data_IF_424351492135
#
_entry.id   IF_424351492135
#
_cell.length_a   1.000
_cell.length_b   1.000
_cell.length_c   1.000
_cell.angle_alpha   90.00
_cell.angle_beta   90.00
_cell.angle_gamma   90.00
#
_symmetry.space_group_name_H-M   'P 1'
#
loop_
_entity.id
_entity.type
_entity.pdbx_description
1 polymer ?
#
# COMPACT_ATOMS: atom_id res chain seq x y z
N UNK A 1 11.91 32.05 -46.16
CA UNK A 1 11.99 32.02 -44.58
C UNK A 1 10.29 32.40 -43.67
N UNK A 2 10.01 31.37 -43.08
CA UNK A 2 8.55 31.61 -42.52
C UNK A 2 9.17 30.26 -41.59
N UNK A 3 8.79 30.05 -40.39
CA UNK A 3 9.31 28.23 -39.44
C UNK A 3 8.63 27.77 -39.82
N UNK A 4 8.41 26.19 -39.63
CA UNK A 4 7.44 25.16 -39.15
C UNK A 4 7.14 25.27 -37.66
N UNK A 5 6.10 24.88 -37.46
CA UNK A 5 6.12 24.60 -36.00
C UNK A 5 6.22 22.76 -35.97
N UNK A 6 7.42 22.37 -34.89
CA UNK A 6 7.46 21.14 -34.93
C UNK A 6 6.49 20.63 -33.79
N UNK A 7 5.55 19.23 -34.00
CA UNK A 7 4.66 18.72 -33.79
C UNK A 7 5.27 17.79 -32.82
N UNK A 8 4.81 17.82 -31.54
CA UNK A 8 4.26 17.45 -30.50
C UNK A 8 3.35 16.37 -30.52
N UNK A 9 3.46 15.21 -31.04
CA UNK A 9 2.78 14.00 -31.14
C UNK A 9 2.15 13.73 -29.56
N UNK A 10 0.66 14.31 -29.29
CA UNK A 10 0.24 13.74 -28.25
C UNK A 10 -0.62 12.67 -28.95
N UNK A 11 -0.18 11.44 -28.63
CA UNK A 11 -1.18 10.33 -29.27
C UNK A 11 -2.16 9.71 -28.07
N UNK A 12 -3.52 10.12 -28.34
CA UNK A 12 -4.64 9.79 -28.12
C UNK A 12 -5.59 8.71 -28.80
N UNK A 13 -5.14 7.67 -28.22
CA UNK A 13 -5.98 6.03 -28.80
C UNK A 13 -7.20 6.40 -28.60
N UNK A 14 -7.75 7.10 -28.98
CA UNK A 14 -9.41 6.73 -29.19
C UNK A 14 -9.59 5.68 -30.19
N UNK A 15 -10.23 4.55 -29.79
CA UNK A 15 -10.12 3.50 -30.74
C UNK A 15 -12.06 3.59 -31.42
N UNK A 16 -11.74 3.83 -32.91
CA UNK A 16 -12.93 3.77 -33.51
C UNK A 16 -12.63 2.86 -34.90
N UNK A 17 -13.23 1.79 -34.85
CA UNK A 17 -13.26 0.65 -35.88
C UNK A 17 -13.61 1.09 -36.83
N UNK A 18 -12.59 0.77 -37.81
CA UNK A 18 -13.17 1.20 -39.26
C UNK A 18 -12.45 0.43 -40.01
N UNK A 19 -12.75 -0.72 -40.31
CA UNK A 19 -12.08 -2.13 -41.44
C UNK A 19 -11.29 -1.61 -42.48
N UNK A 20 -10.08 -1.90 -42.53
CA UNK A 20 -9.41 -1.88 -44.48
C UNK A 20 -7.87 -2.39 -43.88
N UNK A 21 -7.83 -4.03 -44.41
CA UNK A 21 -6.52 -4.38 -44.86
C UNK A 21 -5.08 -3.97 -44.97
N UNK A 22 -4.03 -4.41 -44.44
CA UNK A 22 -3.20 -4.35 -45.11
C UNK A 22 -1.84 -4.83 -44.00
N UNK A 23 -1.32 -5.61 -44.09
CA UNK A 23 0.65 -6.09 -43.06
C UNK A 23 0.96 -6.28 -44.56
N UNK A 24 2.39 -6.04 -44.60
CA UNK A 24 3.16 -5.83 -43.53
C UNK A 24 5.04 -5.14 -43.37
N UNK A 25 5.72 -4.93 -42.15
CA UNK A 25 6.85 -4.70 -42.32
C UNK A 25 7.23 -4.48 -40.96
N UNK A 26 8.63 -5.48 -40.67
CA UNK A 26 9.07 -5.62 -39.72
C UNK A 26 10.28 -4.18 -39.93
N UNK A 27 10.85 -3.26 -39.18
CA UNK A 27 11.85 -2.77 -38.98
C UNK A 27 12.38 -2.72 -37.29
N UNK A 28 14.13 -3.07 -37.48
CA UNK A 28 15.14 -3.60 -36.44
C UNK A 28 15.57 -1.81 -36.36
N UNK A 29 15.13 -1.69 -35.13
CA UNK A 29 16.08 -0.50 -34.54
C UNK A 29 17.46 -0.56 -33.95
N UNK A 30 18.36 -0.71 -34.68
CA UNK A 30 19.80 -0.42 -34.58
C UNK A 30 19.87 1.28 -33.66
N UNK A 31 20.25 1.14 -32.25
CA UNK A 31 20.54 2.39 -31.68
C UNK A 31 22.38 2.51 -31.81
N UNK A 32 22.47 3.46 -32.53
CA UNK A 32 23.85 4.13 -32.29
C UNK A 32 23.68 6.03 -32.54
N UNK A 33 23.92 6.16 -31.64
CA UNK A 33 24.07 7.82 -31.25
C UNK A 33 23.84 8.56 -29.92
N UNK A 34 25.29 9.41 -29.69
CA UNK A 34 25.57 9.69 -28.44
C UNK A 34 24.92 11.01 -28.52
N UNK A 35 24.70 11.73 -27.80
CA UNK A 35 24.88 13.32 -26.95
C UNK A 35 23.28 13.82 -26.71
N UNK A 36 23.62 14.06 -25.20
CA UNK A 36 22.25 14.84 -24.24
C UNK A 36 22.96 14.46 -22.63
N UNK A 37 24.20 15.70 -22.52
CA UNK A 37 24.88 16.19 -21.11
C UNK A 37 23.24 16.54 -20.55
N UNK A 38 22.21 16.25 -20.01
CA UNK A 38 21.39 16.84 -19.40
C UNK A 38 22.43 16.72 -17.62
N UNK A 39 22.30 18.56 -17.54
CA UNK A 39 23.16 18.66 -16.51
C UNK A 39 22.34 18.29 -14.80
N UNK A 40 23.46 17.38 -14.04
CA UNK A 40 22.96 17.00 -13.01
C UNK A 40 22.65 18.38 -11.85
N UNK A 41 20.88 18.13 -11.61
CA UNK A 41 20.76 18.46 -10.52
C UNK A 41 21.41 17.19 -9.48
N UNK A 42 22.41 17.74 -8.75
CA UNK A 42 23.50 17.27 -7.17
C UNK A 42 21.71 17.23 -6.67
N UNK A 43 21.72 15.68 -7.10
CA UNK A 43 20.36 15.36 -6.42
C UNK A 43 20.61 15.52 -4.80
N UNK A 44 19.92 16.30 -4.28
CA UNK A 44 20.18 16.31 -2.63
C UNK A 44 19.49 14.89 -1.92
N UNK A 45 20.51 14.30 -1.30
CA UNK A 45 20.14 13.23 -0.84
C UNK A 45 18.89 13.66 0.37
N UNK A 46 17.74 12.93 0.76
CA UNK A 46 16.60 13.39 1.14
C UNK A 46 17.15 13.24 2.53
N UNK A 47 17.10 14.22 3.57
CA UNK A 47 17.34 13.98 4.89
C UNK A 47 15.62 12.81 5.68
N UNK A 48 14.85 13.08 5.25
CA UNK A 48 13.48 12.18 5.52
C UNK A 48 12.65 11.35 4.58
N UNK A 49 12.67 10.71 4.62
CA UNK A 49 11.71 9.63 3.18
C UNK A 49 10.50 9.54 4.29
N UNK A 50 9.65 9.73 3.35
CA UNK A 50 8.00 9.43 3.95
C UNK A 50 6.97 8.43 2.80
N UNK A 51 6.79 7.11 2.78
CA UNK A 51 6.69 6.53 1.99
C UNK A 51 4.99 5.92 2.29
N UNK A 52 3.81 6.68 1.86
CA UNK A 52 2.84 5.54 1.88
C UNK A 52 2.03 4.83 0.65
N UNK A 53 1.48 4.12 1.22
CA UNK A 53 0.86 2.82 0.64
C UNK A 53 -0.57 2.91 0.74
N UNK A 54 -1.54 3.09 -0.37
CA UNK A 54 -2.54 2.61 0.11
C UNK A 54 -2.99 1.46 -0.71
N UNK A 55 -2.91 0.38 0.13
CA UNK A 55 -3.45 -1.15 -0.22
C UNK A 55 -4.33 -0.89 -1.16
N UNK A 56 -4.63 -1.57 -2.15
CA UNK A 56 -5.47 -1.65 -3.34
C UNK A 56 -5.76 -0.31 -3.72
N UNK A 57 -4.77 0.74 -3.86
CA UNK A 57 -5.40 2.43 -4.50
C UNK A 57 -4.63 1.97 -5.99
N UNK A 58 -5.45 1.60 -6.86
CA UNK A 58 -5.03 1.65 -8.79
C UNK A 58 -5.09 3.07 -9.09
N UNK A 59 -5.00 4.04 -10.62
CA UNK A 59 -6.05 4.91 -10.65
C UNK A 59 -7.30 4.87 -10.62
N UNK A 60 -8.26 3.85 -10.78
CA UNK A 60 -9.67 3.68 -10.68
C UNK A 60 -10.31 4.25 -9.27
N UNK A 61 -9.69 3.68 -8.55
CA UNK A 61 -10.10 3.89 -6.68
C UNK A 61 -9.51 5.96 -6.70
N UNK A 62 -8.70 6.13 -7.08
CA UNK A 62 -8.13 7.56 -7.19
C UNK A 62 -8.73 8.69 -7.73
N UNK A 63 -9.51 8.15 -8.97
CA UNK A 63 -10.71 9.02 -9.89
C UNK A 63 -11.87 8.96 -9.10
N UNK A 64 -12.28 7.38 -8.64
CA UNK A 64 -13.81 7.59 -7.96
C UNK A 64 -13.60 8.93 -6.23
N UNK A 65 -12.43 8.77 -5.71
CA UNK A 65 -12.37 9.69 -4.74
C UNK A 65 -12.29 11.03 -4.93
N UNK A 66 -11.84 11.35 -6.13
CA UNK A 66 -12.07 12.56 -6.55
C UNK A 66 -13.38 13.14 -7.26
N UNK A 67 -13.80 12.43 -7.95
CA UNK A 67 -15.44 12.50 -8.05
C UNK A 67 -16.14 12.48 -7.09
N UNK A 68 -15.99 11.43 -5.86
CA UNK A 68 -16.54 11.77 -4.90
C UNK A 68 -16.90 13.02 -4.04
N UNK A 69 -15.21 13.22 -3.77
CA UNK A 69 -14.82 14.85 -3.42
C UNK A 69 -15.93 16.08 -4.42
N UNK A 70 -15.82 16.30 -5.25
CA UNK A 70 -16.19 16.74 -6.42
C UNK A 70 -18.01 17.02 -6.50
N UNK A 71 -18.16 15.93 -6.11
CA UNK A 71 -19.88 15.44 -6.14
C UNK A 71 -20.62 16.05 -4.65
N UNK A 72 -19.53 16.27 -3.71
CA UNK A 72 -19.90 16.44 -2.18
C UNK A 72 -20.15 18.02 -2.06
N UNK A 73 -19.26 18.56 -2.88
CA UNK A 73 -19.71 20.04 -2.82
C UNK A 73 -20.80 20.19 -3.73
N UNK A 74 -21.97 20.90 -2.81
CA UNK A 74 -23.18 21.14 -3.23
C UNK A 74 -23.32 22.37 -4.21
N UNK A 75 -22.63 22.02 -5.70
CA UNK A 75 -22.71 23.10 -6.81
C UNK A 75 -23.40 22.58 -7.91
N UNK A 76 -24.30 23.48 -8.41
CA UNK A 76 -24.74 22.77 -9.93
C UNK A 76 -24.33 22.04 -11.13
N UNK A 77 -22.90 22.43 -10.44
CA UNK A 77 -21.77 22.23 -11.61
C UNK A 77 -21.44 20.61 -11.54
N UNK A 78 -20.86 19.77 -12.31
CA UNK A 78 -20.30 18.55 -11.80
C UNK A 78 -18.90 19.26 -12.03
N UNK A 79 -18.19 19.12 -10.74
CA UNK A 79 -16.67 19.24 -10.27
C UNK A 79 -15.17 17.99 -10.19
N UNK A 80 -14.49 18.22 -10.64
CA UNK A 80 -13.57 17.38 -10.26
C UNK A 80 -12.34 17.74 -9.04
N UNK A 81 -12.54 17.46 -7.65
CA UNK A 81 -11.76 17.47 -6.64
C UNK A 81 -10.39 16.70 -6.57
N UNK A 82 -9.36 16.94 -6.90
CA UNK A 82 -8.21 16.12 -6.58
C UNK A 82 -7.71 15.52 -4.89
N UNK A 83 -7.47 14.48 -5.12
CA UNK A 83 -7.19 14.31 -4.01
C UNK A 83 -5.51 14.89 -3.45
N UNK A 84 -5.46 15.14 -2.25
CA UNK A 84 -4.12 16.09 -1.96
C UNK A 84 -2.88 15.68 -3.06
N UNK A 85 -2.63 14.80 -2.76
CA UNK A 85 -1.03 13.67 -3.62
C UNK A 85 -1.15 14.05 -4.86
N UNK A 86 -2.26 14.15 -5.76
CA UNK A 86 -2.09 14.40 -7.05
C UNK A 86 -1.66 15.23 -7.98
N UNK A 87 -1.47 16.54 -6.65
CA UNK A 87 -0.97 18.03 -7.21
C UNK A 87 1.00 17.86 -6.93
N UNK A 88 1.53 16.21 -6.53
CA UNK A 88 2.67 16.27 -6.00
C UNK A 88 3.23 16.40 -8.29
N UNK A 89 4.68 17.27 -7.97
CA UNK A 89 5.55 17.44 -9.33
C UNK A 89 5.78 16.16 -9.97
N UNK A 90 6.18 14.92 -9.63
CA UNK A 90 5.90 14.08 -9.96
C UNK A 90 5.54 12.81 -9.89
N UNK A 91 4.77 12.25 -10.95
CA UNK A 91 3.91 10.89 -11.03
C UNK A 91 4.87 9.51 -11.82
N UNK A 92 4.63 8.47 -11.82
CA UNK A 92 5.15 7.72 -12.25
C UNK A 92 4.21 6.26 -11.85
N UNK A 93 4.29 4.85 -12.44
CA UNK A 93 3.57 4.21 -12.52
C UNK A 93 4.30 2.61 -12.47
N UNK A 94 3.95 2.12 -11.49
CA UNK A 94 4.75 1.30 -11.02
C UNK A 94 3.69 -0.52 -11.59
N UNK A 95 4.07 -1.61 -12.17
CA UNK A 95 4.09 -2.40 -12.24
C UNK A 95 4.13 -3.89 -10.64
N UNK A 96 3.01 -4.15 -10.71
CA UNK A 96 2.73 -4.66 -9.28
C UNK A 96 2.93 -6.49 -9.09
N UNK A 97 3.43 -7.10 -10.35
CA UNK A 97 2.89 -9.17 -10.16
C UNK A 97 4.39 -9.81 -9.40
N UNK A 98 4.22 -10.42 -8.99
CA UNK A 98 4.67 -11.23 -8.64
C UNK A 98 5.53 -12.59 -8.93
N UNK A 99 6.64 -13.53 -8.29
CA UNK A 99 6.88 -14.48 -8.67
C UNK A 99 6.13 -15.89 -9.12
N UNK A 100 4.71 -15.34 -8.94
CA UNK A 100 3.66 -16.38 -9.08
C UNK A 100 2.38 -15.58 -9.61
N UNK A 101 2.41 -14.56 -9.97
CA UNK A 101 0.88 -14.50 -10.21
C UNK A 101 1.07 -12.75 -10.60
N UNK A 102 0.15 -12.47 -11.61
CA UNK A 102 -0.13 -11.21 -12.04
C UNK A 102 -1.22 -10.24 -11.37
N UNK A 103 -2.23 -10.69 -10.07
CA UNK A 103 -2.31 -10.54 -9.65
C UNK A 103 -1.95 -10.84 -7.59
N UNK A 104 -0.89 -10.28 -7.55
CA UNK A 104 -0.01 -10.47 -6.45
C UNK A 104 -0.88 -10.03 -5.05
N UNK A 105 -0.43 -10.75 -4.04
CA UNK A 105 -1.17 -10.29 -2.88
C UNK A 105 0.12 -9.15 -1.95
N UNK A 106 -0.37 -8.51 -0.61
CA UNK A 106 -0.09 -7.36 -0.23
C UNK A 106 1.66 -8.23 0.66
N UNK A 107 1.59 -9.26 0.99
CA UNK A 107 2.96 -9.62 1.41
C UNK A 107 4.18 -9.59 -0.07
N UNK A 108 4.14 -10.02 -0.98
CA UNK A 108 4.79 -10.45 -2.18
C UNK A 108 5.10 -8.78 -3.23
N UNK A 109 4.02 -7.29 -2.62
CA UNK A 109 4.29 -6.40 -3.20
C UNK A 109 5.18 -5.79 -2.41
N UNK A 110 4.57 -5.73 -1.40
CA UNK A 110 5.25 -5.02 -0.11
C UNK A 110 7.23 -5.74 0.03
N UNK A 111 7.12 -6.98 0.04
CA UNK A 111 8.13 -7.21 -0.33
C UNK A 111 9.10 -7.02 -1.27
N UNK A 112 8.47 -6.45 -2.63
CA UNK A 112 8.89 -6.00 -3.49
C UNK A 112 9.85 -4.86 -3.58
N UNK A 113 8.59 -4.13 -2.68
CA UNK A 113 8.83 -2.29 -2.55
C UNK A 113 10.04 -2.58 -1.67
N UNK A 114 9.98 -2.78 -0.48
CA UNK A 114 10.90 -2.99 0.75
C UNK A 114 12.08 -3.71 0.12
N UNK A 115 12.58 -4.22 -0.06
CA UNK A 115 13.66 -4.76 -0.62
C UNK A 115 14.45 -5.38 -1.86
N UNK A 116 13.59 -4.74 -3.13
CA UNK A 116 13.48 -5.02 -4.70
C UNK A 116 13.69 -6.49 -5.02
N UNK A 117 13.13 -7.45 -3.97
CA UNK A 117 13.50 -8.73 -4.45
C UNK A 117 11.87 -9.25 -4.69
N UNK A 118 11.89 -10.01 -5.88
CA UNK A 118 10.11 -10.70 -6.13
C UNK A 118 10.26 -11.72 -5.40
N UNK A 119 9.26 -12.49 -4.86
CA UNK A 119 8.69 -13.64 -3.45
C UNK A 119 7.17 -14.08 -3.92
N UNK A 120 6.82 -15.31 -3.82
CA UNK A 120 5.53 -15.56 -3.85
C UNK A 120 4.88 -14.99 -2.94
N UNK A 121 3.58 -14.93 -3.49
CA UNK A 121 2.44 -14.51 -2.59
C UNK A 121 2.14 -14.68 -1.04
N UNK A 122 2.30 -14.52 0.03
CA UNK A 122 2.19 -14.97 1.34
C UNK A 122 3.26 -14.83 1.89
N UNK A 123 4.46 -14.69 0.96
CA UNK A 123 5.91 -14.46 1.48
C UNK A 123 6.37 -13.63 1.80
N UNK A 124 7.28 -13.15 3.13
CA UNK A 124 7.34 -11.91 3.36
C UNK A 124 9.17 -11.94 3.60
N UNK A 125 9.68 -10.74 2.44
CA UNK A 125 11.29 -10.75 2.78
C UNK A 125 11.91 -12.42 2.55
N UNK A 126 11.66 -13.20 2.30
CA UNK A 126 12.29 -14.40 2.19
C UNK A 126 12.39 -14.94 0.76
N UNK A 127 12.74 -15.75 0.16
CA UNK A 127 12.65 -16.12 -1.34
C UNK A 127 11.79 -16.79 -1.21
N UNK A 128 10.64 -17.36 -2.13
CA UNK A 128 9.43 -18.68 -2.05
C UNK A 128 10.22 -20.03 -1.52
N UNK A 129 11.18 -20.58 -1.37
CA UNK A 129 11.61 -21.67 -0.57
C UNK A 129 12.24 -21.38 0.42
N UNK A 130 12.46 -20.05 1.08
CA UNK A 130 12.99 -19.43 2.11
C UNK A 130 14.18 -19.48 2.60
N UNK A 131 14.85 -19.76 1.67
CA UNK A 131 16.78 -20.56 1.37
C UNK A 131 17.68 -19.06 1.49
N UNK A 132 16.78 -17.95 1.56
CA UNK A 132 17.30 -16.61 1.02
C UNK A 132 16.78 -15.40 1.87
N UNK A 133 17.34 -14.93 2.87
CA UNK A 133 16.57 -13.30 3.67
C UNK A 133 17.09 -12.20 2.79
N UNK A 134 15.95 -11.65 2.53
CA UNK A 134 15.70 -10.70 1.93
C UNK A 134 15.96 -9.65 2.75
N UNK A 135 16.92 -8.23 3.09
CA UNK A 135 17.43 -7.16 3.74
C UNK A 135 16.11 -5.76 3.48
N UNK A 136 15.37 -5.49 3.73
CA UNK A 136 14.76 -4.11 4.03
C UNK A 136 15.56 -2.73 3.65
N UNK A 137 14.85 -2.09 2.71
CA UNK A 137 15.56 -0.35 2.85
C UNK A 137 15.44 0.08 4.04
N UNK A 138 14.46 0.09 5.12
CA UNK A 138 14.25 0.37 6.59
C UNK A 138 15.18 -0.38 7.57
N UNK A 139 15.73 -1.72 7.26
CA UNK A 139 16.54 -2.41 8.01
C UNK A 139 18.31 -1.56 7.31
N UNK A 140 18.32 -1.30 6.32
CA UNK A 140 19.46 -0.89 5.72
C UNK A 140 19.97 1.10 6.18
N UNK A 141 18.84 1.62 5.76
CA UNK A 141 18.90 2.71 6.21
C UNK A 141 19.26 3.29 7.84
N UNK A 142 18.44 2.50 8.86
CA UNK A 142 18.54 2.44 10.57
C UNK A 142 19.79 1.54 10.29
N UNK A 143 20.45 0.73 9.86
CA UNK A 143 22.31 0.03 10.57
C UNK A 143 22.91 1.21 9.55
N UNK A 144 22.85 1.61 8.22
CA UNK A 144 24.12 1.71 7.83
C UNK A 144 24.37 3.28 7.87
N UNK A 145 22.90 4.11 8.27
CA UNK A 145 23.19 5.70 8.01
C UNK A 145 22.17 6.20 9.33
N UNK A 146 22.13 5.05 10.65
CA UNK A 146 21.52 5.57 11.70
C UNK A 146 19.81 6.15 12.01
N UNK A 147 18.58 5.69 10.20
CA UNK A 147 17.86 6.61 10.29
C UNK A 147 17.01 6.36 11.36
N UNK A 148 16.01 6.83 11.94
CA UNK A 148 15.08 6.84 12.52
C UNK A 148 13.88 6.10 11.91
N UNK A 149 13.07 5.14 12.57
CA UNK A 149 12.32 3.86 11.10
C UNK A 149 10.70 4.31 12.33
N UNK A 150 9.74 4.17 11.69
CA UNK A 150 8.31 4.44 12.23
C UNK A 150 7.47 3.78 11.16
N UNK A 151 6.52 2.84 11.66
CA UNK A 151 5.74 1.97 11.13
C UNK A 151 4.70 2.44 11.36
N UNK A 152 3.79 2.78 10.34
CA UNK A 152 2.51 3.85 10.75
C UNK A 152 1.16 2.66 9.86
N UNK A 153 0.57 2.37 10.29
CA UNK A 153 -0.87 1.46 9.14
C UNK A 153 -2.19 1.42 9.96
N UNK A 154 -2.92 1.71 9.11
CA UNK A 154 -4.67 1.69 9.73
C UNK A 154 -5.16 -0.20 9.86
N UNK A 155 -4.18 -1.11 9.66
CA UNK A 155 -4.36 -2.51 10.13
C UNK A 155 -3.88 -2.92 11.35
N UNK A 156 -3.75 -4.22 11.40
CA UNK A 156 -2.91 -4.92 12.60
C UNK A 156 -1.60 -4.55 12.13
N UNK A 157 -0.47 -4.04 13.23
CA UNK A 157 0.86 -4.06 13.58
C UNK A 157 2.03 -5.18 12.01
N UNK A 158 1.03 -6.43 12.65
CA UNK A 158 2.07 -7.46 12.37
C UNK A 158 1.08 -7.90 10.72
N UNK A 159 0.17 -7.44 9.89
CA UNK A 159 -0.53 -7.52 9.07
C UNK A 159 0.95 -7.64 8.22
N UNK A 160 0.59 -7.87 6.41
CA UNK A 160 1.33 -7.85 5.71
C UNK A 160 2.43 -6.96 4.91
N UNK A 161 1.34 -5.64 4.70
CA UNK A 161 2.05 -4.39 4.29
C UNK A 161 2.99 -3.57 5.23
N UNK A 162 2.93 -3.43 6.45
CA UNK A 162 3.54 -2.84 7.15
C UNK A 162 4.73 -4.28 7.62
N UNK A 163 4.56 -5.17 7.81
CA UNK A 163 5.32 -5.91 8.30
C UNK A 163 6.89 -6.70 7.18
N UNK A 164 6.67 -6.06 5.94
CA UNK A 164 7.68 -6.39 4.81
C UNK A 164 8.18 -5.69 4.64
N UNK A 165 8.87 -4.38 6.05
CA UNK A 165 9.40 -3.07 6.50
C UNK A 165 10.47 -4.35 7.71
N UNK A 166 9.44 -4.57 7.91
CA UNK A 166 10.79 -5.57 9.55
C UNK A 166 11.13 -6.91 9.78
N UNK A 167 9.87 -7.65 9.20
CA UNK A 167 9.57 -9.27 9.13
C UNK A 167 10.05 -9.80 7.71
N UNK A 168 10.79 -11.57 8.33
CA UNK A 168 10.85 -12.57 7.50
C UNK A 168 10.54 -13.60 7.47
N UNK A 169 9.42 -14.09 6.92
CA UNK A 169 8.61 -15.34 7.20
C UNK A 169 8.15 -15.67 5.95
N UNK A 170 8.44 -16.73 6.14
CA UNK A 170 7.60 -17.86 4.66
C UNK A 170 6.22 -18.05 4.53
N UNK A 171 5.26 -17.54 5.69
CA UNK A 171 4.07 -17.09 5.75
C UNK A 171 3.50 -16.04 6.52
N UNK A 172 2.59 -15.12 6.00
CA UNK A 172 1.98 -13.70 6.46
C UNK A 172 1.02 -13.83 7.22
N UNK A 173 0.61 -15.53 7.77
CA UNK A 173 0.40 -15.82 9.19
C UNK A 173 0.85 -16.34 9.93
N UNK A 174 2.33 -16.32 9.97
CA UNK A 174 3.02 -16.22 10.95
C UNK A 174 2.99 -15.20 12.11
N UNK A 175 1.68 -14.98 12.59
CA UNK A 175 1.61 -13.72 13.52
C UNK A 175 2.59 -12.77 14.10
N UNK A 176 2.59 -14.43 15.20
CA UNK A 176 3.24 -14.79 16.53
C UNK A 176 4.99 -13.76 16.25
N UNK A 177 5.32 -14.66 15.46
CA UNK A 177 6.85 -14.52 14.81
C UNK A 177 6.94 -13.59 14.32
N UNK A 178 5.94 -13.12 13.50
CA UNK A 178 6.14 -11.82 12.87
C UNK A 178 6.24 -10.50 14.08
N UNK A 179 5.19 -10.37 14.72
CA UNK A 179 5.38 -9.54 15.49
C UNK A 179 6.62 -9.71 16.98
N UNK A 180 7.15 -10.75 16.97
CA UNK A 180 8.84 -10.89 17.78
C UNK A 180 9.57 -9.93 17.07
N UNK A 181 9.70 -10.31 15.32
CA UNK A 181 10.40 -9.51 14.33
C UNK A 181 10.10 -8.17 14.75
N UNK A 182 9.14 -7.76 14.75
CA UNK A 182 9.04 -6.58 15.21
C UNK A 182 9.30 -5.42 16.32
N UNK A 183 9.56 -6.32 17.55
CA UNK A 183 10.36 -6.20 18.58
C UNK A 183 11.52 -6.55 18.38
N UNK A 184 12.11 -7.55 17.58
CA UNK A 184 13.65 -7.28 17.34
C UNK A 184 14.49 -6.71 16.18
N UNK A 185 13.29 -5.71 15.75
CA UNK A 185 13.83 -4.59 14.62
C UNK A 185 14.77 -3.54 14.87
N UNK A 186 14.00 -3.58 16.39
CA UNK A 186 14.89 -2.18 16.94
C UNK A 186 14.48 -0.58 16.34
N UNK A 187 13.11 -0.92 15.60
CA UNK A 187 12.73 0.18 14.85
C UNK A 187 12.17 0.96 16.30
N UNK A 188 12.06 2.75 15.64
CA UNK A 188 11.65 3.26 16.44
C UNK A 188 10.73 3.82 17.33
N UNK A 189 9.25 3.56 16.68
CA UNK A 189 8.19 3.98 16.29
C UNK A 189 6.76 2.99 15.90
N UNK A 190 5.89 2.58 16.31
CA UNK A 190 4.91 1.56 15.23
C UNK A 190 3.60 2.14 15.93
N UNK A 191 2.46 2.12 14.74
CA UNK A 191 1.64 2.23 15.13
C UNK A 191 0.44 2.14 14.94
N UNK A 192 -0.74 1.48 14.61
CA UNK A 192 -1.79 0.76 13.93
C UNK A 192 -2.73 -0.11 14.87
N UNK A 193 -3.34 -0.92 13.69
CA UNK A 193 -4.43 -1.99 14.62
C UNK A 193 -3.28 -2.64 15.49
N UNK A 194 -4.00 -3.36 16.66
CA UNK A 194 -3.78 -4.52 17.62
C UNK A 194 -2.70 -5.65 16.61
N UNK A 195 -2.16 -6.07 17.55
CA UNK A 195 -1.16 -7.54 16.99
C UNK A 195 -2.14 -8.65 16.99
N UNK A 196 -2.63 -9.62 15.33
CA UNK A 196 -2.91 -10.93 15.92
C UNK A 196 -1.95 -11.70 16.37
N UNK A 197 -2.63 -12.65 16.80
CA UNK A 197 -2.18 -13.61 17.77
C UNK A 197 -1.30 -12.84 18.76
N UNK A 198 -1.75 -12.88 19.54
CA UNK A 198 -0.07 -11.96 20.47
C UNK A 198 0.33 -13.00 21.47
N UNK A 199 -0.19 -14.25 21.99
CA UNK A 199 -0.03 -15.17 22.88
C UNK A 199 1.04 -15.96 22.31
N UNK A 200 1.16 -16.17 21.25
CA UNK A 200 1.54 -17.50 20.81
C UNK A 200 0.92 -18.77 20.61
N UNK A 201 1.58 -19.61 20.30
CA UNK A 201 0.76 -21.51 20.74
C UNK A 201 0.95 -21.60 22.48
N UNK A 202 0.00 -22.52 22.76
CA UNK A 202 -0.68 -22.55 24.03
C UNK A 202 1.11 -23.47 24.93
N UNK A 203 1.88 -24.26 23.93
CA UNK A 203 2.99 -24.71 24.65
C UNK A 203 4.35 -23.98 24.88
N UNK A 204 4.32 -22.77 24.40
CA UNK A 204 5.13 -21.54 24.85
C UNK A 204 5.25 -20.23 24.40
N UNK A 205 3.92 -19.99 25.24
CA UNK A 205 3.29 -18.96 25.71
C UNK A 205 3.87 -17.41 25.79
N UNK A 206 4.28 -16.76 24.53
CA UNK A 206 4.81 -15.55 24.71
C UNK A 206 3.68 -14.42 24.21
N UNK A 207 3.80 -12.99 25.33
CA UNK A 207 2.93 -12.42 25.46
C UNK A 207 3.62 -10.84 24.95
N UNK A 208 2.87 -10.59 23.36
CA UNK A 208 3.88 -9.97 22.37
C UNK A 208 4.07 -8.43 23.07
N UNK A 209 2.77 -8.03 23.65
CA UNK A 209 2.91 -6.83 24.41
C UNK A 209 4.13 -6.46 25.75
N UNK A 210 3.99 -7.76 26.54
CA UNK A 210 4.79 -7.64 27.76
C UNK A 210 6.73 -7.85 26.85
N UNK A 211 6.29 -8.44 26.30
CA UNK A 211 7.99 -9.02 25.34
C UNK A 211 8.18 -7.30 24.67
N UNK A 212 7.33 -6.65 24.14
CA UNK A 212 7.57 -4.86 23.35
C UNK A 212 8.00 -4.26 24.79
N UNK A 213 7.36 -4.12 26.36
CA UNK A 213 7.81 -3.52 27.32
C UNK A 213 8.95 -3.88 27.77
N UNK A 214 9.43 -5.29 27.50
CA UNK A 214 10.72 -6.15 28.08
C UNK A 214 11.93 -5.63 27.25
N UNK A 215 11.59 -5.44 25.80
CA UNK A 215 12.45 -4.95 24.76
C UNK A 215 12.64 -3.33 24.91
N UNK A 216 11.88 -2.24 26.15
CA UNK A 216 12.30 -1.37 26.26
C UNK A 216 11.02 -0.24 25.46
N UNK A 217 10.02 -0.70 24.48
CA UNK A 217 8.87 0.38 24.08
C UNK A 217 7.63 0.44 24.79
N UNK A 218 7.58 1.77 24.84
CA UNK A 218 6.29 2.39 25.65
C UNK A 218 5.01 1.75 24.89
N UNK A 219 3.97 1.05 25.71
CA UNK A 219 2.91 0.24 25.06
C UNK A 219 1.65 1.21 25.10
N UNK A 220 1.15 1.92 24.15
CA UNK A 220 -0.40 2.44 24.23
C UNK A 220 -1.27 1.50 23.34
N UNK A 221 -2.75 1.07 24.44
CA UNK A 221 -3.46 0.29 23.27
C UNK A 221 -5.02 0.34 23.05
N UNK A 222 -5.00 1.86 24.14
CA UNK A 222 -6.09 2.52 23.92
C UNK A 222 -5.83 4.10 23.39
N UNK A 223 -6.57 4.70 22.49
CA UNK A 223 -6.69 6.07 22.26
C UNK A 223 -6.29 6.92 23.65
N UNK A 224 -7.03 6.81 24.73
CA UNK A 224 -6.48 7.71 25.33
C UNK A 224 -5.03 7.34 26.24
N UNK A 225 -4.64 6.09 25.92
CA UNK A 225 -3.06 6.02 26.54
C UNK A 225 -2.11 6.73 25.61
N UNK A 226 -2.71 6.40 23.97
CA UNK A 226 -1.65 6.88 22.85
C UNK A 226 -1.33 8.40 23.08
N UNK A 227 -2.87 9.45 23.16
CA UNK A 227 -2.90 10.71 23.14
C UNK A 227 -2.84 11.32 24.49
N UNK A 228 -2.64 10.48 25.08
CA UNK A 228 -1.56 11.13 26.83
C UNK A 228 -0.21 11.10 26.35
N UNK A 229 0.39 10.62 24.94
CA UNK A 229 1.73 10.62 24.95
C UNK A 229 1.96 11.29 23.44
N UNK A 230 1.03 12.29 23.25
CA UNK A 230 0.63 12.96 21.92
C UNK A 230 -0.10 14.22 22.01
N UNK A 231 0.40 15.41 22.58
CA UNK A 231 -0.11 16.55 22.81
C UNK A 231 -0.41 17.17 22.11
N UNK A 232 -1.79 17.48 21.56
CA UNK A 232 -2.49 18.38 20.53
C UNK A 232 -2.66 17.87 19.19
N UNK A 233 -3.89 17.29 18.70
CA UNK A 233 -4.68 17.95 16.94
C UNK A 233 -5.91 17.57 17.38
N UNK A 234 -6.68 18.47 16.89
CA UNK A 234 -8.69 18.16 16.69
C UNK A 234 -9.31 16.71 15.41
N UNK A 235 -9.50 16.78 16.23
CA UNK A 235 -10.81 16.12 14.90
C UNK A 235 -12.18 16.72 14.54
N UNK A 236 -12.74 16.10 13.29
CA UNK A 236 -14.05 16.93 13.21
C UNK A 236 -15.15 15.38 12.70
N UNK A 237 -15.75 15.79 12.98
CA UNK A 237 -17.18 14.93 12.60
C UNK A 237 -17.72 14.02 11.51
N UNK A 238 -18.10 12.29 12.05
CA UNK A 238 -19.05 11.72 11.03
C UNK A 238 -19.79 10.74 12.17
N UNK A 239 -21.04 11.24 11.69
CA UNK A 239 -22.45 10.84 12.76
C UNK A 239 -23.07 9.60 11.87
N UNK A 240 -23.28 8.67 12.71
CA UNK A 240 -24.09 7.66 12.13
C UNK A 240 -25.59 7.98 12.21
N UNK A 241 -26.81 7.58 11.58
CA UNK A 241 -27.91 7.74 11.05
C UNK A 241 -28.95 6.80 11.96
N UNK A 242 -30.09 6.26 12.68
CA UNK A 242 -30.32 5.80 12.99
C UNK A 242 -30.54 4.35 12.40
N UNK A 243 -31.03 4.09 11.23
CA UNK A 243 -30.97 3.13 10.62
C UNK A 243 -29.57 2.62 10.27
N UNK A 244 -28.70 3.17 10.14
CA UNK A 244 -27.03 2.76 10.25
C UNK A 244 -26.66 2.41 11.32
N UNK A 245 -27.02 2.62 12.84
CA UNK A 245 -26.66 1.92 14.22
C UNK A 245 -27.20 0.38 13.81
N UNK A 246 -28.71 0.35 13.60
CA UNK A 246 -29.43 -1.06 13.80
C UNK A 246 -28.57 -1.81 12.98
N UNK A 247 -28.38 -1.69 11.37
CA UNK A 247 -27.49 -2.67 10.71
C UNK A 247 -25.90 -2.80 11.46
N UNK A 248 -25.41 -2.14 11.76
CA UNK A 248 -24.23 -2.20 12.89
C UNK A 248 -24.06 -3.11 13.68
N UNK A 249 -25.70 -3.02 14.35
CA UNK A 249 -25.70 -4.26 15.44
C UNK A 249 -26.51 -5.42 15.15
N UNK A 250 -26.94 -5.52 13.73
CA UNK A 250 -27.34 -6.85 13.03
C UNK A 250 -25.72 -7.69 12.62
N UNK A 251 -24.92 -6.75 12.32
CA UNK A 251 -23.46 -7.36 11.93
C UNK A 251 -23.13 -7.78 13.11
N UNK A 252 -23.15 -7.34 13.90
CA UNK A 252 -21.89 -7.41 15.30
C UNK A 252 -22.59 -8.88 15.63
N UNK A 253 -23.86 -8.47 16.22
CA UNK A 253 -24.73 -9.87 16.67
C UNK A 253 -24.43 -11.16 15.58
N UNK A 254 -24.63 -11.02 14.23
CA UNK A 254 -24.11 -11.84 13.34
C UNK A 254 -22.67 -12.52 13.68
N UNK A 255 -21.58 -12.03 13.81
CA UNK A 255 -20.39 -11.69 13.98
C UNK A 255 -19.94 -12.18 15.29
N UNK A 256 -21.28 -12.25 16.45
CA UNK A 256 -20.61 -12.76 17.60
C UNK A 256 -21.56 -14.16 17.36
N UNK A 257 -22.40 -14.77 16.73
CA UNK A 257 -23.05 -15.70 16.23
C UNK A 257 -22.09 -16.69 15.38
N UNK A 258 -21.49 -16.14 14.52
CA UNK A 258 -20.89 -16.78 13.53
C UNK A 258 -19.19 -16.78 13.92
N UNK A 259 -18.50 -15.85 14.09
CA UNK A 259 -16.55 -15.47 13.91
C UNK A 259 -16.91 -14.89 13.02
N UNK A 260 -15.13 -15.17 12.46
CA UNK A 260 -14.36 -14.74 11.33
C UNK A 260 -14.08 -16.44 11.02
N UNK A 261 -14.78 -16.70 10.76
CA UNK A 261 -15.49 -18.76 10.68
C UNK A 261 -14.89 -18.61 8.68
N UNK A 262 -13.61 -19.62 8.45
CA UNK A 262 -13.80 -20.12 7.20
C UNK A 262 -14.53 -20.72 6.53
N UNK A 263 -14.24 -20.98 4.95
CA UNK A 263 -15.13 -20.76 3.69
C UNK A 263 -16.66 -21.56 4.06
N UNK A 264 -16.20 -22.55 4.50
CA UNK A 264 -17.55 -24.23 4.84
C UNK A 264 -18.95 -23.47 5.20
N UNK A 265 -19.20 -22.27 5.97
CA UNK A 265 -20.35 -22.24 6.68
C UNK A 265 -21.54 -21.04 5.82
N UNK A 266 -20.33 -20.15 4.90
CA UNK A 266 -21.31 -18.89 4.18
C UNK A 266 -22.33 -19.74 3.24
N UNK A 267 -23.28 -18.80 3.14
CA UNK A 267 -23.91 -19.22 1.96
C UNK A 267 -23.10 -18.01 0.98
N UNK A 268 -23.96 -18.49 -0.22
CA UNK A 268 -23.36 -17.99 -1.92
C UNK A 268 -23.63 -16.50 -1.73
N UNK A 269 -25.08 -15.79 -1.17
CA UNK A 269 -24.96 -14.36 -1.17
C UNK A 269 -24.30 -14.04 0.35
N UNK A 270 -23.81 -14.81 1.04
CA UNK A 270 -22.99 -13.80 2.02
C UNK A 270 -21.55 -13.71 1.63
N UNK A 271 -20.96 -15.18 0.89
CA UNK A 271 -19.90 -14.75 -0.03
C UNK A 271 -19.67 -13.80 -0.53
N UNK A 272 -20.62 -13.25 -1.30
CA UNK A 272 -20.92 -12.06 -2.41
C UNK A 272 -20.68 -11.12 -1.76
N UNK A 273 -21.56 -11.13 -0.62
CA UNK A 273 -21.31 -9.80 0.38
C UNK A 273 -19.81 -9.86 1.17
N UNK A 274 -19.37 -10.66 1.73
CA UNK A 274 -18.34 -10.22 2.98
C UNK A 274 -17.00 -10.95 2.34
N UNK A 275 -17.20 -11.97 1.54
CA UNK A 275 -15.82 -12.90 1.05
C UNK A 275 -15.49 -13.60 2.23
N UNK A 276 -14.05 -13.32 3.16
CA UNK A 276 -13.92 -14.16 4.20
C UNK A 276 -13.77 -13.17 5.40
N UNK A 277 -14.14 -12.29 5.18
CA UNK A 277 -13.86 -10.99 6.57
C UNK A 277 -14.78 -11.05 7.13
N UNK A 278 -14.86 -10.69 8.65
CA UNK A 278 -15.89 -10.70 9.43
C UNK A 278 -16.73 -9.49 9.48
N UNK A 279 -18.13 -10.21 9.26
CA UNK A 279 -19.51 -9.59 8.13
C UNK A 279 -19.61 -8.28 9.19
N UNK A 280 -19.26 -7.94 11.07
CA UNK A 280 -19.29 -6.43 11.43
C UNK A 280 -18.29 -5.79 10.44
N UNK A 281 -16.98 -6.01 10.28
CA UNK A 281 -16.20 -5.13 9.49
C UNK A 281 -16.06 -5.12 7.86
N UNK A 282 -17.17 -5.91 7.47
CA UNK A 282 -17.78 -5.56 5.92
C UNK A 282 -18.64 -5.24 5.86
N UNK A 283 -19.34 -4.90 7.01
CA UNK A 283 -20.94 -3.77 6.93
C UNK A 283 -20.47 -2.66 7.29
N UNK A 284 -19.42 -2.15 8.48
CA UNK A 284 -18.72 -1.32 8.59
C UNK A 284 -18.24 -0.01 7.38
N UNK A 285 -17.14 -1.32 6.79
CA UNK A 285 -16.75 -0.68 5.29
C UNK A 285 -17.77 -0.46 4.03
N UNK A 286 -18.83 -1.01 4.06
CA UNK A 286 -20.06 -1.27 3.03
C UNK A 286 -20.80 0.10 3.54
N UNK A 287 -20.93 0.51 4.74
CA UNK A 287 -21.89 1.40 5.12
C UNK A 287 -20.71 2.63 5.02
N UNK A 288 -19.67 2.53 5.42
CA UNK A 288 -18.42 4.11 4.84
C UNK A 288 -18.12 4.02 3.21
N UNK A 289 -18.67 2.85 2.37
CA UNK A 289 -18.66 2.87 0.97
C UNK A 289 -19.57 3.69 0.64
N UNK A 290 -21.14 3.20 1.12
CA UNK A 290 -22.44 3.54 1.00
C UNK A 290 -22.79 5.27 1.22
N UNK A 291 -21.69 5.62 2.18
CA UNK A 291 -22.20 6.74 3.07
C UNK A 291 -21.26 7.99 1.62
N UNK A 292 -19.68 7.04 1.14
CA UNK A 292 -18.50 7.70 0.06
C UNK A 292 -19.38 7.38 -1.13
N UNK A 293 -20.53 6.95 -1.45
CA UNK A 293 -21.04 6.81 -2.63
C UNK A 293 -19.67 5.86 -3.90
N UNK A 294 -19.23 5.63 -2.98
CA UNK A 294 -17.86 5.08 -4.02
C UNK A 294 -18.24 3.25 -3.05
N UNK A 295 -17.85 2.21 -4.65
CA UNK A 295 -18.25 0.79 -4.58
C UNK A 295 -16.73 0.29 -4.73
N UNK A 296 -16.22 -0.66 -4.16
CA UNK A 296 -15.03 -1.74 -4.44
C UNK A 296 -15.73 -2.86 -5.21
N UNK A 297 -15.68 -2.95 -6.67
CA UNK A 297 -16.13 -4.17 -7.08
C UNK A 297 -15.32 -5.73 -6.67
N UNK A 298 -13.79 -5.40 -6.05
CA UNK A 298 -13.55 -6.40 -5.95
C UNK A 298 -12.83 -6.40 -4.43
N UNK A 299 -13.07 -7.97 -3.78
CA UNK A 299 -12.15 -7.97 -2.85
C UNK A 299 -10.53 -8.12 -2.65
N UNK A 300 -10.63 -8.73 -3.93
CA UNK A 300 -9.23 -8.98 -4.54
C UNK A 300 -8.31 -7.95 -5.20
N UNK A 301 -6.15 -8.71 -4.88
CA UNK A 301 -6.20 -7.61 -5.83
C UNK A 301 -6.22 -7.23 -7.48
N UNK A 302 -5.75 -6.75 -8.27
CA UNK A 302 -5.57 -6.39 -9.54
C UNK A 302 -4.18 -6.44 -10.00
N UNK A 303 -4.16 -6.78 -11.61
CA UNK A 303 -3.01 -7.02 -11.96
C UNK A 303 -2.86 -5.27 -12.40
N UNK A 304 -3.31 -4.21 -12.02
CA UNK A 304 -3.06 -3.24 -12.64
C UNK A 304 -1.73 -2.19 -12.28
N UNK A 305 -1.40 -1.16 -12.82
CA UNK A 305 -0.62 -0.49 -12.28
C UNK A 305 -1.03 0.50 -11.34
N UNK A 306 0.04 0.55 -10.63
CA UNK A 306 -0.53 1.83 -9.19
C UNK A 306 0.66 3.08 -9.33
N UNK A 307 0.15 4.25 -9.63
CA UNK A 307 0.48 5.57 -9.68
C UNK A 307 1.83 5.63 -8.57
N UNK A 308 2.52 6.10 -9.07
CA UNK A 308 4.05 6.55 -8.01
C UNK A 308 3.27 8.11 -7.45
N UNK A 309 3.29 9.27 -6.27
CA UNK A 309 3.48 10.35 -6.56
C UNK A 309 4.34 11.02 -5.70
N UNK A 310 5.37 11.46 -6.41
CA UNK A 310 6.47 11.87 -5.70
C UNK A 310 7.08 13.32 -5.56
N UNK A 311 6.96 13.83 -4.36
CA UNK A 311 7.20 15.24 -3.72
C UNK A 311 8.85 15.45 -2.94
N UNK A 312 9.26 16.07 -3.15
CA UNK A 312 11.04 16.31 -2.23
C UNK A 312 12.18 16.61 -3.27
N UNK A 313 13.35 16.48 -2.32
CA UNK A 313 14.73 15.76 -3.22
C UNK A 313 14.79 14.82 -3.90
N UNK A 314 15.68 14.81 -4.98
CA UNK A 314 15.51 13.17 -5.79
C UNK A 314 14.20 12.86 -6.19
N UNK A 315 12.89 13.55 -6.45
CA UNK A 315 11.32 12.70 -6.77
C UNK A 315 11.54 12.40 -7.73
N UNK A 316 12.33 13.01 -8.91
CA UNK A 316 12.17 12.94 -10.75
C UNK A 316 12.37 11.47 -10.60
N UNK A 317 13.18 10.88 -9.77
CA UNK A 317 13.91 9.53 -9.90
C UNK A 317 12.57 8.73 -10.23
N UNK A 318 11.28 8.70 -9.57
CA UNK A 318 10.33 8.24 -9.71
C UNK A 318 9.45 8.23 -10.71
N UNK A 319 9.75 9.46 -11.50
CA UNK A 319 8.71 9.36 -13.10
C UNK A 319 8.65 8.50 -14.16
N UNK A 320 7.79 8.01 -14.99
CA UNK A 320 7.55 6.88 -15.80
C UNK A 320 7.06 5.64 -15.53
N UNK A 321 7.45 4.53 -16.25
CA UNK A 321 7.05 3.03 -15.58
C UNK A 321 8.52 2.45 -15.18
N UNK A 322 7.63 1.34 -14.29
CA UNK A 322 8.97 0.70 -13.75
C UNK A 322 9.09 -0.64 -13.65
N UNK A 323 9.10 -1.79 -12.59
CA UNK A 323 8.78 -2.63 -11.76
C UNK A 323 8.72 -2.34 -10.20
N UNK A 324 7.95 -2.80 -9.33
CA UNK A 324 7.96 -2.57 -7.84
C UNK A 324 9.05 -2.59 -7.21
N UNK A 325 10.09 -3.51 -7.68
CA UNK A 325 11.36 -3.93 -7.10
C UNK A 325 12.07 -2.44 -7.60
N UNK A 326 12.13 -1.74 -8.34
CA UNK A 326 12.70 -0.79 -8.46
C UNK A 326 12.02 0.50 -7.74
N UNK A 327 11.80 0.66 -6.48
CA UNK A 327 10.88 1.47 -5.26
C UNK A 327 12.53 1.39 -4.66
N UNK A 328 12.80 0.16 -4.25
CA UNK A 328 14.02 -0.02 -3.32
C UNK A 328 15.18 0.65 -4.14
N UNK A 329 15.43 0.26 -5.44
CA UNK A 329 16.57 0.47 -5.67
C UNK A 329 16.89 2.07 -6.09
N UNK A 330 15.87 2.73 -6.25
CA UNK A 330 15.58 4.23 -6.40
C UNK A 330 15.72 4.69 -5.06
N UNK A 331 14.72 4.20 -3.80
CA UNK A 331 15.56 4.77 -2.21
C UNK A 331 16.96 4.25 -2.06
N UNK A 332 17.32 3.47 -2.29
CA UNK A 332 18.79 3.12 -1.45
C UNK A 332 19.77 3.76 -2.54
N UNK A 333 19.61 4.20 -3.87
CA UNK A 333 20.75 5.49 -4.33
C UNK A 333 20.25 6.31 -4.27
N UNK A 334 18.90 7.25 -3.62
CA UNK A 334 18.74 8.23 -3.20
C UNK A 334 19.12 8.53 -1.91
N UNK A 335 19.32 7.80 -0.60
CA UNK A 335 19.98 7.74 0.49
C UNK A 335 21.02 7.56 0.02
N UNK A 336 21.87 6.70 -0.68
CA UNK A 336 23.18 6.34 -0.70
C UNK A 336 23.11 5.28 0.21
N UNK A 337 22.90 4.29 0.40
CA UNK A 337 23.06 2.97 0.96
C UNK A 337 22.98 1.42 -0.54
N UNK A 338 23.69 0.54 0.31
CA UNK A 338 24.29 -0.46 -0.75
C UNK A 338 23.67 -1.67 -0.06
#
# INVERSE_FOLDING_TARGET
>A
MKPEPSLAGVASMGALFGCSSGEPSSVAMAATGEGGAQGGSAAMVPKYVFLFIGDGMSYPQIQATAYFNGAQQRGEESTIERVSFMDFPVIGSQYTYDSTSFCPDSASTATSIASGRKTASGVINVSPDASERFETIAEKLKRQLGYKVGVLTSVNLNHATPAAFYAHQQSRKNYCEIGQELIASGFDYFAGGGLLNPTGASDNRIDLYEAARDAGYEVARTYDEGAAQVAEAETGSLMLTACEDEQLREAYERTVAVGAGEQEDMTQEGYVHYGTYEPFTVTLTHLLNRKSGVDFSTCAHSGLTVPVFALGAGAEVFDGFYDNTEIYAKLAALTGVA
#
